data_IF_906915179328
#
_entry.id   IF_906915179328
#
_cell.length_a   1.000
_cell.length_b   1.000
_cell.length_c   1.000
_cell.angle_alpha   90.00
_cell.angle_beta   90.00
_cell.angle_gamma   90.00
#
_symmetry.space_group_name_H-M   'P 1'
#
loop_
_entity.id
_entity.type
_entity.pdbx_description
1 polymer ?
#
# COMPACT_ATOMS: atom_id res chain seq x y z
N UNK A 1 4.42 -7.25 8.84
CA UNK A 1 3.84 -5.81 8.62
C UNK A 1 4.30 -5.03 7.58
N UNK A 2 3.65 -4.16 7.25
CA UNK A 2 3.86 -3.61 5.47
C UNK A 2 4.76 -2.44 5.87
N UNK A 3 5.05 -1.64 5.59
CA UNK A 3 5.71 -0.30 5.78
C UNK A 3 5.32 0.71 5.13
N UNK A 4 4.83 1.69 4.79
CA UNK A 4 4.51 2.76 3.70
C UNK A 4 4.58 3.84 4.06
N UNK A 5 5.29 4.50 3.40
CA UNK A 5 5.42 6.08 3.50
C UNK A 5 4.49 6.88 2.31
N UNK A 6 4.57 7.80 2.62
CA UNK A 6 3.36 8.51 1.49
C UNK A 6 4.63 10.06 1.23
N UNK A 7 4.99 10.63 -0.06
CA UNK A 7 5.85 12.10 -0.48
C UNK A 7 4.87 12.26 -1.45
N UNK A 8 4.65 13.86 -1.69
CA UNK A 8 4.25 14.91 -2.49
C UNK A 8 4.94 14.54 -3.64
N UNK A 9 4.73 14.73 -4.75
CA UNK A 9 5.77 14.96 -6.03
C UNK A 9 5.53 16.84 -6.60
N UNK A 10 5.90 16.97 -7.20
CA UNK A 10 6.21 18.39 -7.58
C UNK A 10 4.84 19.01 -8.29
N UNK A 11 3.90 17.91 -9.23
CA UNK A 11 2.82 18.10 -9.64
C UNK A 11 1.67 17.59 -9.29
N UNK A 12 2.12 17.77 -7.59
CA UNK A 12 0.68 17.95 -6.53
C UNK A 12 0.34 16.26 -6.51
N UNK A 13 1.08 15.39 -7.51
CA UNK A 13 0.47 13.89 -7.17
C UNK A 13 1.30 13.04 -6.27
N UNK A 14 0.70 11.96 -5.24
CA UNK A 14 1.34 11.46 -4.28
C UNK A 14 2.23 10.15 -4.73
N UNK A 15 3.35 9.75 -4.12
CA UNK A 15 3.71 8.69 -4.64
C UNK A 15 3.65 8.37 -3.02
N UNK A 16 3.64 6.97 -2.83
CA UNK A 16 3.76 5.66 -1.88
C UNK A 16 4.31 4.68 -2.02
N UNK A 17 5.93 5.35 -1.32
CA UNK A 17 6.83 4.46 -0.95
C UNK A 17 6.28 3.07 -0.28
N UNK A 18 6.09 1.54 -0.77
CA UNK A 18 5.73 0.51 0.40
C UNK A 18 7.34 -0.42 0.72
N UNK A 19 7.43 -1.11 1.17
CA UNK A 19 8.05 -1.86 1.96
C UNK A 19 7.46 -3.15 2.18
N UNK A 20 7.12 -4.19 1.47
CA UNK A 20 6.54 -5.55 1.79
C UNK A 20 7.38 -6.24 3.00
N UNK A 21 7.13 -6.76 3.87
CA UNK A 21 7.21 -8.06 4.88
C UNK A 21 6.64 -8.75 5.43
N UNK A 22 6.60 -10.00 5.67
CA UNK A 22 6.07 -11.15 5.58
C UNK A 22 5.32 -10.79 7.05
N UNK A 23 4.06 -10.82 7.46
CA UNK A 23 3.24 -10.75 8.39
C UNK A 23 3.07 -12.30 9.27
N UNK A 24 3.42 -12.34 9.88
CA UNK A 24 2.92 -13.15 11.22
C UNK A 24 1.37 -13.47 11.33
N UNK A 25 1.03 -15.02 10.46
CA UNK A 25 -0.61 -14.71 11.27
C UNK A 25 -0.36 -15.89 12.49
N UNK A 26 -0.83 -15.38 13.13
CA UNK A 26 -1.11 -16.15 14.44
C UNK A 26 -0.07 -16.56 15.21
N UNK A 27 0.78 -15.16 15.59
CA UNK A 27 2.00 -16.19 16.29
C UNK A 27 2.94 -17.10 15.59
N UNK A 28 2.85 -17.83 14.41
CA UNK A 28 3.42 -18.26 13.56
C UNK A 28 3.88 -17.79 11.70
N UNK A 29 4.59 -18.02 11.89
CA UNK A 29 5.82 -17.64 10.51
C UNK A 29 4.26 -18.45 9.17
N UNK A 30 4.34 -18.14 8.35
CA UNK A 30 3.53 -18.81 7.25
C UNK A 30 4.42 -20.02 7.07
N UNK A 31 4.40 -21.43 7.32
CA UNK A 31 5.14 -22.24 7.07
C UNK A 31 5.44 -22.42 5.83
N UNK A 32 4.40 -21.78 4.68
CA UNK A 32 4.78 -21.79 3.32
C UNK A 32 4.89 -20.45 2.72
N UNK A 33 6.01 -20.28 2.88
CA UNK A 33 7.06 -19.09 2.60
C UNK A 33 6.71 -17.61 2.47
N UNK A 34 7.24 -16.51 2.23
CA UNK A 34 6.85 -15.28 1.83
C UNK A 34 7.28 -15.45 0.37
N UNK A 35 7.57 -16.80 -0.22
CA UNK A 35 8.09 -16.69 -1.47
C UNK A 35 7.28 -16.24 -2.42
N UNK A 36 7.14 -15.58 -3.45
CA UNK A 36 6.30 -15.40 -4.21
C UNK A 36 6.51 -16.18 -5.39
N UNK A 37 7.51 -16.65 -5.59
CA UNK A 37 8.08 -17.94 -6.87
C UNK A 37 8.13 -16.94 -8.11
N UNK A 38 7.80 -15.54 -8.21
CA UNK A 38 8.10 -14.98 -9.39
C UNK A 38 6.54 -14.49 -9.96
N UNK A 39 5.53 -14.95 -8.56
CA UNK A 39 4.06 -14.41 -8.95
C UNK A 39 3.86 -12.62 -8.47
N UNK A 40 3.01 -12.25 -9.37
CA UNK A 40 2.57 -10.87 -9.89
C UNK A 40 2.14 -10.24 -8.79
N UNK A 41 3.08 -9.18 -7.12
CA UNK A 41 2.18 -8.68 -6.70
C UNK A 41 2.13 -7.40 -7.04
N UNK A 42 0.48 -7.25 -6.39
CA UNK A 42 -0.18 -5.74 -6.39
C UNK A 42 0.11 -5.07 -5.50
N UNK A 43 0.29 -3.71 -5.44
CA UNK A 43 0.17 -2.87 -4.61
C UNK A 43 -1.11 -1.47 -4.48
N UNK A 44 -2.20 -1.75 -3.96
CA UNK A 44 -2.65 -0.65 -3.85
C UNK A 44 -2.93 0.39 -2.52
N UNK A 45 -3.13 1.73 -3.51
CA UNK A 45 -2.97 2.96 -2.46
C UNK A 45 -4.43 3.20 -2.81
N UNK A 46 -5.26 3.44 -2.10
CA UNK A 46 -6.57 4.20 -1.78
C UNK A 46 -7.09 5.20 -0.91
N UNK A 47 -7.37 6.26 -1.22
CA UNK A 47 -7.65 7.43 0.09
C UNK A 47 -9.06 7.49 0.04
N UNK A 48 -9.11 7.72 1.23
CA UNK A 48 -10.35 7.98 1.98
C UNK A 48 -10.13 9.04 2.90
N UNK A 49 -11.29 9.71 2.85
CA UNK A 49 -12.32 10.83 4.37
C UNK A 49 -11.68 10.57 5.49
N UNK A 50 -11.21 10.78 6.75
CA UNK A 50 -11.07 10.35 7.56
C UNK A 50 -12.29 10.04 8.74
N UNK A 51 -13.42 10.36 8.06
CA UNK A 51 -14.62 10.26 8.76
C UNK A 51 -15.50 8.83 7.78
N UNK A 52 -14.42 8.53 6.86
CA UNK A 52 -14.91 6.89 6.50
C UNK A 52 -14.15 5.47 7.30
N UNK A 53 -14.29 5.57 8.11
CA UNK A 53 -14.00 4.84 8.81
C UNK A 53 -14.41 3.37 9.07
N UNK A 54 -15.20 3.05 7.91
CA UNK A 54 -15.76 1.94 6.97
C UNK A 54 -14.88 1.78 5.60
N UNK A 55 -13.96 2.49 5.46
CA UNK A 55 -13.34 2.76 3.66
C UNK A 55 -14.29 2.05 3.14
N UNK A 56 -15.05 2.57 2.68
CA UNK A 56 -16.46 2.83 2.00
C UNK A 56 -16.65 3.80 0.71
N UNK A 57 -16.41 4.49 0.56
CA UNK A 57 -16.00 5.38 -0.54
C UNK A 57 -14.93 6.03 -1.04
N UNK A 58 -14.23 5.22 -1.81
CA UNK A 58 -12.89 5.32 -2.09
C UNK A 58 -13.12 6.82 -2.90
N UNK A 59 -12.11 7.73 -2.38
CA UNK A 59 -11.96 9.26 -3.86
C UNK A 59 -10.80 9.05 -4.59
N UNK A 60 -9.68 8.60 -4.66
CA UNK A 60 -8.42 8.33 -5.16
C UNK A 60 -8.25 6.81 -5.24
N UNK A 61 -7.91 6.04 -6.15
CA UNK A 61 -7.01 4.73 -5.95
C UNK A 61 -5.78 5.05 -7.24
N UNK A 62 -4.78 4.24 -6.73
CA UNK A 62 -3.28 3.74 -7.22
C UNK A 62 -3.22 2.60 -7.20
N UNK A 63 -2.74 2.26 -8.00
CA UNK A 63 -2.05 0.67 -8.17
C UNK A 63 -0.98 0.48 -8.87
N UNK A 64 0.28 -0.55 -8.72
CA UNK A 64 1.23 -1.07 -9.09
C UNK A 64 1.16 -2.30 -8.37
N UNK A 65 2.11 -3.00 -9.93
CA UNK A 65 1.65 -4.73 -9.82
C UNK A 65 3.31 -4.70 -10.19
N UNK A 66 4.37 -5.90 -10.21
CA UNK A 66 5.55 -6.10 -10.29
C UNK A 66 5.43 -7.71 -10.22
N UNK A 67 6.09 -8.37 -10.83
CA UNK A 67 6.91 -9.52 -10.28
C UNK A 67 7.84 -9.62 -9.42
N UNK A 68 7.85 -10.70 -8.37
CA UNK A 68 8.81 -10.61 -7.44
C UNK A 68 9.49 -11.79 -7.16
N UNK A 69 10.59 -12.30 -7.17
CA UNK A 69 10.85 -13.36 -6.72
C UNK A 69 11.06 -14.05 -5.50
N UNK A 70 11.06 -12.76 -4.11
CA UNK A 70 10.24 -12.81 -2.74
C UNK A 70 9.54 -11.60 -2.38
N UNK A 71 8.85 -11.53 -1.64
CA UNK A 71 7.92 -10.94 -1.25
C UNK A 71 8.47 -9.83 0.21
N UNK A 72 9.68 -10.38 0.83
CA UNK A 72 10.49 -9.96 1.88
C UNK A 72 11.52 -8.94 1.11
N UNK A 73 11.51 -7.32 2.04
CA UNK A 73 12.27 -6.78 1.57
C UNK A 73 11.92 -6.01 0.07
N UNK A 74 10.90 -6.51 -0.15
CA UNK A 74 10.33 -5.89 -1.88
C UNK A 74 10.04 -4.66 -1.82
N UNK A 75 10.42 -3.40 -2.11
CA UNK A 75 9.47 -1.93 -2.41
C UNK A 75 9.08 -2.00 -3.87
N UNK A 76 7.83 -1.66 -3.44
CA UNK A 76 7.15 -0.86 -4.69
C UNK A 76 6.78 0.64 -4.46
N UNK A 77 6.98 1.13 -5.29
CA UNK A 77 6.19 2.63 -5.59
C UNK A 77 4.56 2.46 -6.27
N UNK A 78 3.88 3.20 -5.78
CA UNK A 78 2.19 3.71 -6.26
C UNK A 78 2.64 4.95 -6.40
N UNK A 79 2.12 5.40 -7.66
CA UNK A 79 2.17 6.92 -7.56
C UNK A 79 0.72 7.11 -8.03
N UNK A 80 -0.16 8.14 -8.04
CA UNK A 80 -1.36 8.80 -8.31
C UNK A 80 -1.28 8.92 -9.76
N UNK A 81 -2.42 8.95 -10.80
CA UNK A 81 -2.49 8.84 -12.06
C UNK A 81 -2.49 10.67 -12.11
N UNK A 82 -3.16 11.46 -10.84
CA UNK A 82 -3.63 12.83 -11.04
C UNK A 82 -3.37 12.79 -9.63
N UNK A 83 -3.00 14.40 -9.55
CA UNK A 83 -2.96 15.02 -8.39
C UNK A 83 -4.22 15.00 -7.36
N UNK A 84 -3.88 14.98 -5.97
CA UNK A 84 -4.71 14.59 -5.05
C UNK A 84 -4.43 16.06 -3.90
N UNK A 85 -5.85 16.57 -3.25
CA UNK A 85 -5.88 17.40 -2.83
C UNK A 85 -5.40 17.43 -1.48
N UNK A 86 -4.36 18.68 -1.02
CA UNK A 86 -3.87 18.50 0.27
C UNK A 86 -4.92 19.06 1.09
N UNK A 87 -5.83 17.40 1.69
CA UNK A 87 -6.58 17.89 2.86
C UNK A 87 -5.93 16.94 3.84
N UNK A 88 -5.47 17.40 4.98
CA UNK A 88 -5.39 16.55 6.02
C UNK A 88 -5.92 15.60 7.13
N UNK A 89 -7.26 15.49 6.19
CA UNK A 89 -8.64 14.93 6.23
C UNK A 89 -8.41 13.74 5.64
N UNK A 90 -7.62 13.62 4.69
CA UNK A 90 -7.95 12.53 3.72
C UNK A 90 -6.41 11.11 4.48
N UNK A 91 -6.79 9.98 4.06
CA UNK A 91 -6.07 8.91 4.70
C UNK A 91 -6.01 7.97 3.85
N UNK A 92 -4.86 7.30 3.94
CA UNK A 92 -4.46 6.90 2.44
C UNK A 92 -4.84 4.97 3.58
N UNK A 93 -5.37 3.65 2.66
CA UNK A 93 -5.73 2.73 2.70
C UNK A 93 -4.69 2.30 1.74
N UNK A 94 -3.13 1.43 2.15
CA UNK A 94 -2.24 0.63 1.47
C UNK A 94 -2.42 -0.88 1.39
N UNK A 95 -2.87 -1.48 0.84
CA UNK A 95 -3.11 -3.44 0.84
C UNK A 95 -1.84 -3.29 -0.56
N UNK A 96 -1.64 -4.66 -0.10
CA UNK A 96 -1.01 -5.32 -0.71
C UNK A 96 -1.49 -6.25 -0.94
N UNK A 97 -0.88 -7.92 -1.82
CA UNK A 97 -1.77 -9.01 -1.79
C UNK A 97 -2.03 -9.27 -0.51
N UNK A 98 -3.36 -10.21 -1.04
CA UNK A 98 -3.66 -11.00 0.70
C UNK A 98 -3.49 -11.66 1.61
N UNK A 99 -2.27 -12.09 1.21
CA UNK A 99 -1.12 -12.63 1.96
C UNK A 99 -0.46 -11.53 3.26
N UNK A 100 -0.45 -10.25 2.45
CA UNK A 100 0.27 -8.83 3.39
C UNK A 100 -1.03 -8.49 3.91
N UNK A 101 -0.20 -8.16 5.38
CA UNK A 101 -1.06 -6.98 6.03
C UNK A 101 -1.33 -5.54 5.28
N UNK A 102 -2.61 -4.98 5.79
CA UNK A 102 -2.80 -3.82 5.15
C UNK A 102 -2.38 -2.45 6.06
N UNK A 103 -1.71 -1.45 5.63
CA UNK A 103 -1.87 0.00 7.04
C UNK A 103 -2.32 0.67 6.20
N UNK A 104 -2.50 1.64 7.12
CA UNK A 104 -3.64 3.19 7.37
C UNK A 104 -2.15 4.34 7.49
N UNK A 105 -1.65 5.10 6.61
CA UNK A 105 -1.04 6.27 6.76
C UNK A 105 -1.54 7.49 6.32
N UNK A 106 -1.07 8.60 7.15
CA UNK A 106 -1.63 10.10 6.71
C UNK A 106 -1.49 10.75 5.13
N UNK A 107 -2.29 11.20 4.41
CA UNK A 107 -1.53 11.93 3.42
C UNK A 107 -0.61 12.92 3.51
N UNK A 108 0.16 13.51 2.75
CA UNK A 108 1.40 14.19 2.96
C UNK A 108 0.67 15.35 2.26
#
# INVERSE_FOLDING_TARGET
MLDATAARLEDDRVSVEVTLTCGLVYGFARSEGCDADGERVCVSATWYSADDTAFAHPLHRAESCQTVPDIIGTQVTVTTPESVDRDPGLRILVSADPRVMNVVIPNP
#
